data_IF_062943318741
#
_entry.id   IF_062943318741
#
_cell.length_a   1.000
_cell.length_b   1.000
_cell.length_c   1.000
_cell.angle_alpha   90.00
_cell.angle_beta   90.00
_cell.angle_gamma   90.00
#
_symmetry.space_group_name_H-M   'P 1'
#
loop_
_entity.id
_entity.type
_entity.pdbx_description
1 polymer ?
#
# COMPACT_ATOMS: atom_id res chain seq x y z
N UNK A 1 4.30 24.43 -36.01
CA UNK A 1 4.24 24.24 -34.74
C UNK A 1 4.86 22.93 -34.35
N UNK A 2 6.17 22.93 -33.55
CA UNK A 2 6.13 21.74 -32.51
C UNK A 2 5.52 21.91 -31.55
N UNK A 3 4.47 20.67 -30.86
CA UNK A 3 3.97 20.54 -29.81
C UNK A 3 5.16 19.47 -29.27
N UNK A 4 5.16 20.57 -27.93
CA UNK A 4 6.18 19.57 -26.85
C UNK A 4 5.26 19.11 -25.50
N UNK A 5 5.29 18.01 -25.45
CA UNK A 5 4.62 17.30 -24.43
C UNK A 5 5.28 17.32 -22.80
N UNK A 6 4.86 18.13 -22.06
CA UNK A 6 5.69 18.29 -20.58
C UNK A 6 4.89 16.63 -20.01
N UNK A 7 5.77 15.76 -19.78
CA UNK A 7 5.34 14.36 -19.48
C UNK A 7 4.86 14.37 -18.39
N UNK A 8 4.97 15.33 -17.50
CA UNK A 8 4.21 15.45 -16.14
C UNK A 8 2.89 15.79 -15.81
N UNK A 9 2.31 16.26 -16.79
CA UNK A 9 0.92 16.82 -16.63
C UNK A 9 -0.07 16.25 -17.64
N UNK A 10 0.48 15.29 -18.10
CA UNK A 10 -0.23 14.42 -18.92
C UNK A 10 -0.58 12.75 -17.97
N UNK A 11 -1.60 12.10 -18.35
CA UNK A 11 -1.94 11.13 -17.21
C UNK A 11 -0.19 10.14 -17.54
N UNK A 12 -0.40 10.11 -16.47
CA UNK A 12 1.13 9.21 -15.94
C UNK A 12 1.53 8.17 -16.31
N UNK A 13 2.38 8.13 -16.76
CA UNK A 13 3.09 6.30 -17.07
C UNK A 13 2.57 5.49 -15.95
N UNK A 14 1.79 4.26 -16.52
CA UNK A 14 1.91 3.69 -15.98
C UNK A 14 2.82 2.93 -14.75
N UNK A 15 2.49 3.05 -13.81
CA UNK A 15 3.69 2.70 -12.73
C UNK A 15 3.66 1.28 -12.42
N UNK A 16 2.54 0.72 -12.30
CA UNK A 16 1.79 -0.93 -11.88
C UNK A 16 1.72 -1.59 -13.00
N UNK A 17 2.03 -2.70 -13.62
CA UNK A 17 1.81 -3.90 -14.47
C UNK A 17 0.20 -4.84 -13.88
N UNK A 18 0.62 -4.80 -12.73
CA UNK A 18 -0.73 -5.34 -11.89
C UNK A 18 -2.37 -4.71 -12.31
N UNK A 19 -3.14 -5.24 -12.64
CA UNK A 19 -5.18 -4.96 -12.65
C UNK A 19 -5.52 -5.57 -11.63
N UNK A 20 -6.51 -4.81 -10.68
CA UNK A 20 -7.59 -5.54 -9.78
C UNK A 20 -8.41 -5.93 -10.74
N UNK A 21 -9.18 -7.09 -9.89
CA UNK A 21 -10.17 -8.10 -10.42
C UNK A 21 -11.04 -8.16 -9.27
N UNK A 22 -12.31 -8.70 -9.18
CA UNK A 22 -13.37 -9.27 -8.36
C UNK A 22 -12.88 -10.32 -7.86
N UNK A 23 -11.83 -10.65 -7.55
CA UNK A 23 -11.25 -11.54 -6.79
C UNK A 23 -10.96 -11.19 -5.16
N UNK A 24 -10.44 -10.04 -5.53
CA UNK A 24 -10.11 -9.36 -4.38
C UNK A 24 -10.96 -9.23 -2.91
N UNK A 25 -10.59 -9.35 -2.42
CA UNK A 25 -11.45 -9.14 -1.18
C UNK A 25 -10.46 -7.78 0.20
N UNK A 26 -12.13 -6.83 0.20
CA UNK A 26 -11.41 -5.83 1.14
C UNK A 26 -11.02 -6.30 3.13
N UNK A 27 -9.73 -5.79 3.15
CA UNK A 27 -9.48 -6.53 4.67
C UNK A 27 -8.63 -5.09 5.21
N UNK A 28 -8.99 -4.83 6.50
CA UNK A 28 -8.09 -4.16 7.12
C UNK A 28 -6.93 -4.98 8.23
N UNK A 29 -6.10 -4.18 8.35
CA UNK A 29 -4.31 -5.09 8.63
C UNK A 29 -4.70 -5.83 10.22
N UNK A 30 -5.54 -5.44 10.94
CA UNK A 30 -6.39 -6.40 12.39
C UNK A 30 -6.23 -7.54 11.71
N UNK A 31 -7.39 -7.77 10.82
CA UNK A 31 -8.55 -8.99 10.26
C UNK A 31 -7.02 -10.46 9.96
N UNK A 32 -6.35 -9.20 8.75
CA UNK A 32 -5.05 -10.04 8.42
C UNK A 32 -4.07 -10.55 9.41
N UNK A 33 -3.64 -9.68 10.50
CA UNK A 33 -2.79 -10.28 11.02
C UNK A 33 -3.41 -11.30 12.08
N UNK A 34 -4.18 -11.04 12.45
CA UNK A 34 -5.01 -12.40 13.33
C UNK A 34 -5.60 -13.73 12.55
N UNK A 35 -5.36 -13.42 11.20
CA UNK A 35 -5.64 -15.07 10.30
C UNK A 35 -4.44 -15.21 10.18
N UNK A 36 -3.53 -14.95 10.21
CA UNK A 36 -1.70 -15.09 9.90
C UNK A 36 -0.92 -14.06 10.31
N UNK A 37 -0.51 -14.51 11.59
CA UNK A 37 0.36 -13.61 12.32
C UNK A 37 1.55 -13.18 12.00
N UNK A 38 2.71 -14.09 11.00
CA UNK A 38 3.37 -14.34 10.58
C UNK A 38 3.90 -14.23 8.77
N UNK A 39 2.08 -13.55 8.48
CA UNK A 39 1.77 -13.36 7.06
C UNK A 39 3.13 -12.46 6.24
N UNK A 40 3.31 -12.91 5.21
CA UNK A 40 4.28 -11.88 4.32
C UNK A 40 3.21 -12.12 2.93
N UNK A 41 2.80 -11.06 2.67
CA UNK A 41 2.00 -10.49 1.51
C UNK A 41 2.43 -9.87 0.42
N UNK A 42 2.63 -9.98 -0.91
CA UNK A 42 3.37 -9.31 -1.87
C UNK A 42 2.79 -8.19 -2.33
N UNK A 43 3.42 -7.01 -2.67
CA UNK A 43 2.88 -5.54 -3.28
C UNK A 43 2.31 -6.05 -4.55
N UNK A 44 1.54 -5.76 -5.05
CA UNK A 44 1.23 -5.51 -6.34
C UNK A 44 0.92 -3.90 -6.80
N UNK A 45 0.12 -2.70 -6.03
CA UNK A 45 0.19 -2.03 -6.55
C UNK A 45 -0.10 -1.14 -5.34
N UNK A 46 -0.01 0.49 -5.35
CA UNK A 46 -0.46 0.97 -4.64
C UNK A 46 -1.16 2.27 -5.30
N UNK A 47 -2.17 2.76 -4.46
CA UNK A 47 -3.46 3.68 -4.99
C UNK A 47 -4.16 4.59 -3.94
N UNK A 48 -4.09 5.96 -4.38
CA UNK A 48 -5.16 6.83 -2.88
C UNK A 48 -6.20 6.45 -2.79
N UNK A 49 -6.94 5.96 -2.04
CA UNK A 49 -8.48 6.16 -2.20
C UNK A 49 -8.86 7.91 -1.67
N UNK A 50 -9.63 8.08 -2.97
CA UNK A 50 -9.61 9.08 -2.47
C UNK A 50 -11.14 9.69 -1.79
N UNK A 51 -11.68 8.82 -2.05
CA UNK A 51 -13.19 8.78 -1.77
C UNK A 51 -13.44 7.70 -0.46
N UNK A 52 -12.37 7.79 0.14
CA UNK A 52 -13.21 7.28 2.17
C UNK A 52 -13.51 8.36 2.87
N UNK A 53 -14.81 7.86 3.68
CA UNK A 53 -15.49 8.66 4.84
C UNK A 53 -14.25 9.38 5.83
N UNK A 54 -12.90 8.75 5.73
CA UNK A 54 -12.03 9.68 6.57
C UNK A 54 -11.23 10.08 6.13
N UNK A 55 -10.92 10.64 4.49
CA UNK A 55 -10.35 11.20 3.79
C UNK A 55 -9.78 10.22 3.07
N UNK A 56 -8.31 10.95 2.12
CA UNK A 56 -7.26 10.23 1.27
C UNK A 56 -6.90 9.33 2.48
N UNK A 57 -6.81 7.97 2.17
CA UNK A 57 -5.82 6.91 2.90
C UNK A 57 -4.62 6.14 1.33
N UNK A 58 -3.68 6.15 2.05
CA UNK A 58 -3.06 4.59 0.46
C UNK A 58 -3.52 3.45 1.14
N UNK A 59 -3.35 2.76 -0.34
CA UNK A 59 -4.06 1.29 -0.02
C UNK A 59 -2.92 0.74 -1.00
N UNK A 60 -3.11 -0.89 -0.38
CA UNK A 60 -1.85 -1.41 -1.01
C UNK A 60 -2.99 -2.54 -1.55
N UNK A 61 -2.87 -2.89 -2.67
CA UNK A 61 -2.76 -4.33 -3.32
C UNK A 61 -2.55 -5.62 -3.49
N UNK A 62 -2.39 -6.78 -2.86
CA UNK A 62 -1.79 -8.37 -2.80
C UNK A 62 -2.57 -8.89 -3.95
N UNK A 63 -2.20 -10.38 -3.96
CA UNK A 63 -2.47 -10.86 -4.57
C UNK A 63 -4.09 -11.48 -4.72
N UNK A 64 -4.29 -11.26 -2.96
CA UNK A 64 -6.05 -11.54 -2.74
C UNK A 64 -6.66 -10.32 -2.01
N UNK A 65 -6.14 -9.54 -1.67
CA UNK A 65 -6.57 -8.46 -0.90
C UNK A 65 -6.37 -7.16 -1.12
N UNK A 66 -7.18 -6.27 -1.11
CA UNK A 66 -7.28 -4.71 -0.83
C UNK A 66 -7.19 -4.38 0.70
N UNK A 67 -6.35 -3.11 0.71
CA UNK A 67 -6.22 -3.03 2.33
C UNK A 67 -5.68 -1.65 2.06
N UNK A 68 -6.05 -0.81 2.95
CA UNK A 68 -6.19 0.35 3.46
C UNK A 68 -5.05 0.63 4.32
N UNK A 69 -4.03 1.61 4.24
CA UNK A 69 -2.50 1.82 5.02
C UNK A 69 -2.58 2.91 5.93
N UNK A 70 -2.43 2.79 7.32
CA UNK A 70 -2.38 3.55 8.21
C UNK A 70 -1.65 5.21 7.11
N UNK A 71 -2.27 6.19 8.52
CA UNK A 71 -2.45 7.49 7.77
C UNK A 71 -1.24 8.04 7.95
N UNK A 72 0.11 7.29 8.31
CA UNK A 72 1.40 7.90 9.05
C UNK A 72 2.16 7.33 7.96
N UNK A 73 1.66 6.41 6.90
CA UNK A 73 2.47 5.50 5.77
C UNK A 73 2.36 6.55 4.83
N UNK A 74 1.77 7.34 4.49
CA UNK A 74 1.37 7.67 3.17
C UNK A 74 2.92 8.88 2.31
N UNK A 75 3.18 8.87 3.47
CA UNK A 75 4.98 9.66 2.92
C UNK A 75 5.77 8.67 2.72
N UNK A 76 5.43 7.27 2.80
CA UNK A 76 6.62 5.94 2.85
C UNK A 76 6.10 5.43 2.00
N UNK A 77 4.59 5.93 1.50
CA UNK A 77 4.07 5.01 0.18
C UNK A 77 4.44 5.85 -1.11
N UNK A 78 4.46 7.54 -0.88
CA UNK A 78 4.70 8.23 -1.78
C UNK A 78 6.48 8.15 -2.33
N UNK A 79 7.01 7.80 -1.25
CA UNK A 79 9.03 7.45 -1.69
C UNK A 79 8.63 6.11 -2.76
N UNK A 80 8.07 5.31 -1.96
CA UNK A 80 7.96 3.94 -2.93
C UNK A 80 7.50 3.88 -4.01
N UNK A 81 6.28 4.57 -4.10
CA UNK A 81 6.01 4.54 -5.71
C UNK A 81 6.64 5.60 -6.73
N UNK A 82 7.71 6.79 -6.23
CA UNK A 82 8.95 7.53 -6.83
C UNK A 82 10.25 7.10 -7.16
N UNK A 83 10.21 5.97 -6.74
CA UNK A 83 11.67 5.00 -6.64
C UNK A 83 11.37 3.92 -7.74
N UNK A 84 12.41 3.93 -8.83
CA UNK A 84 12.34 2.77 -10.18
C UNK A 84 12.77 1.58 -10.08
N UNK A 85 13.73 1.34 -8.46
CA UNK A 85 13.79 -0.24 -8.32
C UNK A 85 12.85 -0.89 -7.44
N UNK A 86 12.03 0.11 -6.30
CA UNK A 86 10.88 -0.07 -5.80
C UNK A 86 9.96 -0.61 -6.29
N UNK A 87 9.86 0.04 -7.93
CA UNK A 87 8.66 -0.26 -8.92
C UNK A 87 9.33 -1.20 -9.75
N UNK A 88 9.99 -1.77 -10.10
CA UNK A 88 10.50 -3.07 -10.66
C UNK A 88 10.52 -4.02 -9.86
N UNK A 89 10.46 -4.31 -8.24
CA UNK A 89 10.11 -5.12 -7.42
C UNK A 89 8.86 -5.34 -7.33
N UNK A 90 7.97 -4.40 -7.30
CA UNK A 90 6.79 -5.20 -7.37
C UNK A 90 6.13 -5.48 -9.01
N UNK A 91 6.19 -4.81 -9.42
CA UNK A 91 6.35 -5.47 -11.11
C UNK A 91 6.36 -6.99 -11.01
N UNK A 92 8.21 -7.68 -10.70
CA UNK A 92 8.00 -8.52 -10.18
C UNK A 92 7.57 -9.35 -9.46
N UNK A 93 6.88 -8.54 -8.72
CA UNK A 93 5.95 -9.50 -7.57
C UNK A 93 7.16 -10.05 -6.36
N UNK A 94 8.34 -9.29 -5.98
CA UNK A 94 9.28 -9.27 -4.93
C UNK A 94 9.34 -8.41 -4.13
N UNK A 95 8.61 -7.14 -4.19
CA UNK A 95 8.36 -6.43 -2.90
C UNK A 95 7.13 -7.05 -2.14
N UNK A 96 7.55 -6.70 -0.80
CA UNK A 96 6.50 -7.23 0.15
C UNK A 96 6.30 -6.65 1.47
N UNK A 97 5.36 -6.87 2.23
CA UNK A 97 5.29 -6.60 3.39
C UNK A 97 4.94 -7.65 4.70
N UNK A 98 5.57 -7.38 6.16
CA UNK A 98 4.23 -8.14 7.07
C UNK A 98 3.99 -7.27 8.04
N UNK A 99 2.72 -7.77 9.06
CA UNK A 99 1.97 -6.62 9.72
C UNK A 99 2.59 -7.28 11.06
N UNK A 100 2.70 -5.89 11.60
CA UNK A 100 3.02 -6.17 13.30
C UNK A 100 2.25 -5.19 14.08
N UNK A 101 2.28 -5.88 14.82
CA UNK A 101 0.97 -5.16 16.25
C UNK A 101 1.92 -4.51 17.33
N UNK A 102 1.21 -3.27 17.55
CA UNK A 102 2.18 -1.82 18.43
C UNK A 102 1.40 -1.58 19.55
N UNK A 103 1.26 -1.13 20.67
CA UNK A 103 0.59 -0.40 21.78
C UNK A 103 0.85 0.91 21.51
N UNK A 104 -0.01 1.41 21.92
CA UNK A 104 0.18 2.86 22.05
C UNK A 104 -0.76 3.38 23.51
N UNK A 105 -0.16 4.90 23.91
CA UNK A 105 -1.14 5.30 25.03
C UNK A 105 -2.07 6.45 24.21
N UNK A 106 -3.49 6.53 24.91
CA UNK A 106 -4.10 7.59 25.08
C UNK A 106 -4.67 7.70 25.91
N UNK A 107 -4.18 8.71 26.26
CA UNK A 107 -4.86 9.34 28.03
C UNK A 107 -3.89 8.36 28.45
N UNK A 108 -4.95 7.19 29.89
CA UNK A 108 -4.53 6.21 30.55
C UNK A 108 -4.59 5.10 30.00
N UNK A 109 -5.63 4.69 28.96
CA UNK A 109 -5.80 3.71 28.33
C UNK A 109 -4.22 3.31 27.53
N UNK A 110 -4.10 2.35 27.36
CA UNK A 110 -2.95 1.27 26.43
C UNK A 110 -4.26 0.62 25.07
N UNK A 111 -3.82 1.13 24.29
CA UNK A 111 -4.64 0.65 23.06
C UNK A 111 -3.39 0.19 21.67
N UNK A 112 -4.13 -1.10 21.22
CA UNK A 112 -2.97 -1.71 20.42
C UNK A 112 -3.73 -1.32 18.63
N UNK A 113 -2.60 -1.18 18.19
CA UNK A 113 -2.87 -0.98 16.20
C UNK A 113 -1.75 -1.56 15.60
N UNK A 114 -2.11 -1.32 14.36
CA UNK A 114 -1.01 -2.68 13.12
C UNK A 114 -0.72 -1.57 12.20
N UNK A 115 0.71 -1.87 11.99
CA UNK A 115 0.84 -0.86 10.72
C UNK A 115 2.26 -2.39 10.26
N UNK A 116 3.01 -1.74 9.05
CA UNK A 116 3.78 -2.60 8.33
C UNK A 116 4.66 -2.72 8.28
N UNK A 117 6.16 -3.51 8.14
CA UNK A 117 7.44 -3.50 7.44
C UNK A 117 7.26 -4.29 6.53
N UNK A 118 8.24 -3.10 5.81
CA UNK A 118 8.76 -3.61 4.27
C UNK A 118 9.58 -4.42 3.85
N UNK A 119 9.45 -5.04 3.04
CA UNK A 119 11.25 -6.28 2.43
C UNK A 119 10.84 -6.96 1.18
N UNK A 120 11.72 -7.42 0.92
CA UNK A 120 11.37 -8.04 -0.37
C UNK A 120 11.59 -9.54 -0.26
N UNK A 121 11.98 -10.25 -1.48
CA UNK A 121 11.96 -11.77 -1.45
C UNK A 121 12.43 -12.11 -2.83
#
# INVERSE_FOLDING_TARGET
MKFNLIDDLNRGIRKFNYEISEKHEYKNLKELYKENKDGVYIVRMFYTNKKSMYGENEVVVTDDYIINLPKHLTETVEKIINNEDYLKLINEGKFVFNIYEYEYKLGKEVKKAYSVNWGTI
#
